data_IF_519403603918
#
_entry.id   IF_519403603918
#
_cell.length_a   1.000
_cell.length_b   1.000
_cell.length_c   1.000
_cell.angle_alpha   90.00
_cell.angle_beta   90.00
_cell.angle_gamma   90.00
#
_symmetry.space_group_name_H-M   'P 1'
#
loop_
_entity.id
_entity.type
_entity.pdbx_description
1 polymer ?
#
# COMPACT_ATOMS: atom_id res chain seq x y z
N UNK A 1 22.51 22.39 -10.57
CA UNK A 1 22.82 21.00 -11.35
C UNK A 1 21.29 20.38 -11.65
N UNK A 2 20.17 20.86 -11.00
CA UNK A 2 18.64 20.29 -11.45
C UNK A 2 18.16 20.53 -12.79
N UNK A 3 18.89 21.46 -13.38
CA UNK A 3 18.20 21.90 -14.83
C UNK A 3 19.17 21.21 -16.30
N UNK A 4 19.45 19.90 -15.73
CA UNK A 4 19.98 19.32 -17.09
C UNK A 4 19.41 18.24 -17.37
N UNK A 5 18.55 18.42 -18.67
CA UNK A 5 17.37 17.58 -19.56
C UNK A 5 18.09 16.02 -19.51
N UNK A 6 19.10 15.61 -19.71
CA UNK A 6 19.51 14.07 -19.88
C UNK A 6 19.90 13.46 -18.64
N UNK A 7 19.84 14.38 -17.15
CA UNK A 7 19.18 13.29 -16.01
C UNK A 7 17.75 13.31 -15.53
N UNK A 8 16.55 13.15 -16.37
CA UNK A 8 15.39 12.79 -15.70
C UNK A 8 15.63 11.61 -14.82
N UNK A 9 15.75 11.66 -13.24
CA UNK A 9 15.79 10.48 -12.93
C UNK A 9 13.91 10.58 -12.63
N UNK A 10 13.41 10.05 -13.22
CA UNK A 10 12.28 9.24 -13.05
C UNK A 10 11.62 9.31 -12.20
N UNK A 11 10.82 9.68 -11.27
CA UNK A 11 10.50 9.69 -9.69
C UNK A 11 9.75 8.43 -9.80
N UNK A 12 10.15 7.50 -9.33
CA UNK A 12 8.56 6.22 -8.80
C UNK A 12 8.73 6.15 -7.48
N UNK A 13 7.76 5.99 -7.20
CA UNK A 13 6.74 6.18 -6.09
C UNK A 13 6.99 4.52 -4.96
N UNK A 14 7.37 4.33 -3.97
CA UNK A 14 7.78 3.53 -3.52
C UNK A 14 6.07 3.00 -2.18
N UNK A 15 5.85 1.74 -2.62
CA UNK A 15 4.25 1.83 -1.25
C UNK A 15 4.97 0.81 -0.71
N UNK A 16 4.12 1.00 0.81
CA UNK A 16 4.67 -0.21 1.99
C UNK A 16 3.72 -1.54 1.11
N UNK A 17 4.23 -2.41 1.18
CA UNK A 17 3.27 -3.46 1.45
C UNK A 17 2.04 -3.49 2.40
N UNK A 18 0.97 -4.32 1.33
CA UNK A 18 -0.17 -4.46 1.94
C UNK A 18 -0.08 -4.78 3.22
N UNK A 19 -0.84 -4.41 4.31
CA UNK A 19 -0.98 -4.93 5.62
C UNK A 19 -1.06 -6.32 6.13
N UNK A 20 -0.63 -7.31 6.37
CA UNK A 20 -0.88 -8.31 6.98
C UNK A 20 -0.74 -8.68 9.09
N UNK A 21 -0.61 -9.56 9.50
CA UNK A 21 -0.21 -9.92 10.71
C UNK A 21 0.66 -9.79 10.98
N UNK A 22 1.86 -10.35 10.06
CA UNK A 22 3.00 -10.43 10.36
C UNK A 22 4.07 -9.02 9.96
N UNK A 23 3.35 -8.46 9.48
CA UNK A 23 4.14 -6.70 9.00
C UNK A 23 3.28 -5.73 9.65
N UNK A 24 3.30 -5.84 11.26
CA UNK A 24 1.82 -4.89 11.85
C UNK A 24 1.85 -3.11 11.29
N UNK A 25 1.61 -2.81 10.88
CA UNK A 25 1.15 -1.32 10.62
C UNK A 25 1.93 -0.45 11.37
N UNK A 26 1.69 -0.47 12.76
CA UNK A 26 2.30 0.04 13.71
C UNK A 26 3.82 -0.22 13.96
N UNK A 27 4.42 -1.06 13.38
CA UNK A 27 5.94 -1.15 13.28
C UNK A 27 6.25 -0.33 12.10
N UNK A 28 6.04 0.11 11.61
CA UNK A 28 6.49 1.08 10.03
C UNK A 28 6.24 2.19 10.88
N UNK A 29 5.08 2.82 11.43
CA UNK A 29 4.76 4.02 12.54
C UNK A 29 5.67 4.06 13.03
N UNK A 30 6.34 3.19 14.14
CA UNK A 30 7.11 3.16 15.51
C UNK A 30 8.30 3.53 15.45
N UNK A 31 8.79 2.58 13.90
CA UNK A 31 10.02 2.19 14.04
C UNK A 31 10.95 2.64 12.41
N UNK A 32 10.29 3.14 11.68
CA UNK A 32 10.71 3.40 10.22
C UNK A 32 10.95 5.26 10.28
N UNK A 33 11.91 5.66 10.26
CA UNK A 33 12.23 7.45 10.01
C UNK A 33 11.53 7.65 9.12
N UNK A 34 10.64 8.78 9.03
CA UNK A 34 10.02 9.54 7.67
C UNK A 34 8.51 8.62 7.26
N UNK A 35 8.62 7.57 7.78
CA UNK A 35 6.99 7.11 7.47
C UNK A 35 6.00 7.41 8.56
N UNK A 36 4.75 7.59 8.06
CA UNK A 36 3.42 7.57 8.90
C UNK A 36 2.58 6.77 8.60
N UNK A 37 2.10 6.17 9.48
CA UNK A 37 0.86 5.71 9.16
C UNK A 37 -0.50 6.24 9.30
N UNK A 38 -1.23 6.40 8.38
CA UNK A 38 -2.63 6.98 8.70
C UNK A 38 -3.62 6.05 10.09
N UNK A 39 -4.05 7.01 11.24
CA UNK A 39 -4.52 6.32 12.63
C UNK A 39 -5.95 5.73 11.93
N UNK A 40 -6.73 5.80 11.15
CA UNK A 40 -7.84 5.36 10.63
C UNK A 40 -7.42 4.32 10.05
N UNK A 41 -6.66 4.09 9.38
CA UNK A 41 -6.25 2.64 8.91
C UNK A 41 -5.77 1.65 9.56
N UNK A 42 -4.46 2.22 10.73
CA UNK A 42 -4.19 1.27 11.42
C UNK A 42 -5.29 0.48 12.59
N UNK A 43 -6.73 1.59 12.98
CA UNK A 43 -7.86 1.21 13.86
C UNK A 43 -8.37 0.14 13.07
N UNK A 44 -8.45 0.81 11.25
CA UNK A 44 -9.07 -0.77 10.82
C UNK A 44 -8.79 -1.62 10.31
N UNK A 45 -7.25 -1.77 10.50
CA UNK A 45 -6.48 -3.03 10.19
C UNK A 45 -6.69 -4.07 11.83
N UNK A 46 -6.99 -3.05 12.84
CA UNK A 46 -6.82 -3.73 14.08
C UNK A 46 -8.41 -4.07 14.38
N UNK A 47 -9.17 -3.39 13.93
CA UNK A 47 -11.18 -3.92 14.36
C UNK A 47 -10.86 -5.25 13.59
N UNK A 48 -10.22 -5.23 12.30
CA UNK A 48 -10.97 -6.45 11.31
C UNK A 48 -9.93 -7.73 12.09
N UNK A 49 -8.72 -7.30 12.65
CA UNK A 49 -8.45 -8.66 13.22
C UNK A 49 -8.90 -9.28 14.38
N UNK A 50 -9.56 -8.09 14.94
CA UNK A 50 -10.59 -8.15 16.18
C UNK A 50 -11.64 -9.40 15.98
N UNK A 51 -12.10 -8.79 15.29
CA UNK A 51 -13.29 -9.28 14.63
C UNK A 51 -13.53 -10.56 14.08
N UNK A 52 -12.40 -11.13 13.44
CA UNK A 52 -12.52 -12.14 12.56
C UNK A 52 -11.21 -12.90 13.37
N UNK A 53 -11.12 -13.07 14.74
CA UNK A 53 -10.44 -13.73 15.68
C UNK A 53 -11.14 -15.28 15.76
N UNK A 54 -10.16 -15.94 15.71
CA UNK A 54 -10.47 -17.49 14.88
C UNK A 54 -10.97 -17.79 13.91
N UNK A 55 -11.05 -17.32 12.62
CA UNK A 55 -11.31 -17.15 11.44
C UNK A 55 -10.05 -16.62 10.32
N UNK A 56 -9.45 -17.13 10.54
CA UNK A 56 -7.97 -17.11 9.46
C UNK A 56 -9.07 -16.43 8.06
N UNK A 57 -9.88 -17.09 6.90
CA UNK A 57 -10.21 -17.03 5.94
C UNK A 57 -10.93 -15.43 6.08
N UNK A 58 -11.64 -15.35 7.23
CA UNK A 58 -12.32 -14.19 7.26
C UNK A 58 -11.53 -12.97 7.44
N UNK A 59 -10.58 -13.23 8.51
CA UNK A 59 -9.17 -12.05 8.64
C UNK A 59 -9.12 -11.73 7.28
N UNK A 60 -8.17 -12.92 6.47
CA UNK A 60 -7.63 -12.30 5.24
C UNK A 60 -8.59 -11.34 4.34
N UNK A 61 -10.00 -12.24 4.29
CA UNK A 61 -10.96 -11.20 3.45
C UNK A 61 -10.83 -9.74 3.97
N UNK A 62 -11.19 -9.48 5.28
CA UNK A 62 -11.51 -8.54 6.00
C UNK A 62 -10.40 -6.95 5.57
N UNK A 63 -8.77 -7.58 5.79
CA UNK A 63 -7.23 -6.88 6.02
C UNK A 63 -7.77 -6.61 3.83
N UNK A 64 -7.77 -7.88 3.10
CA UNK A 64 -7.53 -7.56 1.46
C UNK A 64 -8.52 -6.27 1.33
N UNK A 65 -9.58 -6.35 1.98
CA UNK A 65 -10.76 -5.25 1.79
C UNK A 65 -10.37 -3.55 2.20
N UNK A 66 -10.25 -3.76 3.33
CA UNK A 66 -9.25 -2.36 3.95
C UNK A 66 -8.00 -1.95 3.15
N UNK A 67 -7.12 -3.15 2.48
CA UNK A 67 -5.78 -2.85 1.99
C UNK A 67 -6.35 -2.14 0.01
N UNK A 68 -7.32 -2.75 0.19
CA UNK A 68 -7.62 -2.30 -1.58
C UNK A 68 -8.46 -0.96 -1.89
N UNK A 69 -9.56 -0.66 -0.17
CA UNK A 69 -9.93 0.19 -0.23
C UNK A 69 -9.07 1.95 -0.08
N UNK A 70 -7.69 1.29 0.76
CA UNK A 70 -7.14 2.54 0.78
C UNK A 70 -6.38 2.79 -0.40
N UNK A 71 -5.01 1.75 -0.45
CA UNK A 71 -4.40 2.01 -2.03
C UNK A 71 -5.12 2.19 -2.76
N UNK A 72 -6.15 1.49 -3.42
CA UNK A 72 -6.29 1.92 -5.03
C UNK A 72 -6.68 3.82 -4.72
N UNK A 73 -7.22 4.22 -4.32
CA UNK A 73 -7.78 5.46 -4.66
C UNK A 73 -6.12 6.21 -4.61
N UNK A 74 -5.24 6.20 -3.49
CA UNK A 74 -3.91 6.27 -3.61
C UNK A 74 -2.42 6.22 -5.01
N UNK A 75 -3.10 5.07 -5.71
CA UNK A 75 -2.48 4.89 -6.74
C UNK A 75 -3.38 5.63 -7.78
N UNK A 76 -4.28 5.76 -7.83
CA UNK A 76 -5.13 6.32 -9.09
C UNK A 76 -4.62 7.75 -8.54
N UNK A 77 -5.10 8.46 -7.65
CA UNK A 77 -3.79 10.05 -7.53
C UNK A 77 -2.69 10.47 -8.01
N UNK A 78 -1.49 9.12 -7.22
CA UNK A 78 -0.44 9.20 -8.18
C UNK A 78 -0.72 9.48 -9.70
N UNK A 79 -0.79 8.55 -9.73
CA UNK A 79 -1.65 8.68 -11.65
C UNK A 79 -1.80 9.67 -12.08
N UNK A 80 -2.87 10.58 -11.41
CA UNK A 80 -3.67 11.76 -11.69
C UNK A 80 -2.41 12.99 -12.01
N UNK A 81 -2.16 13.16 -10.71
CA UNK A 81 -1.45 14.11 -9.79
C UNK A 81 0.38 14.14 -9.75
N UNK A 82 0.68 13.36 -10.24
CA UNK A 82 2.63 13.39 -10.77
C UNK A 82 3.06 13.19 -12.10
N UNK A 83 4.14 13.34 -12.07
CA UNK A 83 5.28 12.60 -13.39
C UNK A 83 5.72 11.42 -13.25
N UNK A 84 5.26 10.65 -12.45
CA UNK A 84 5.67 9.62 -11.74
C UNK A 84 5.71 8.47 -13.13
N UNK A 85 6.72 8.04 -13.61
CA UNK A 85 7.18 6.94 -14.22
C UNK A 85 6.93 5.78 -13.84
N UNK A 86 6.34 5.47 -12.96
CA UNK A 86 5.39 4.06 -12.49
C UNK A 86 5.42 4.22 -10.76
N UNK A 87 4.75 2.62 -10.48
CA UNK A 87 4.85 2.93 -8.73
C UNK A 87 5.39 1.55 -8.76
N UNK A 88 6.84 1.53 -7.86
CA UNK A 88 7.07 -0.14 -7.53
C UNK A 88 6.33 -0.27 -5.47
N UNK A 89 5.51 -1.17 -5.94
CA UNK A 89 4.98 -1.87 -4.76
C UNK A 89 5.49 -3.50 -3.97
N UNK A 90 5.47 -3.35 -2.89
CA UNK A 90 5.75 -4.40 -2.39
C UNK A 90 4.75 -5.62 -1.93
N UNK A 91 5.33 -6.47 -2.05
CA UNK A 91 4.50 -7.76 -2.56
C UNK A 91 4.15 -8.85 -1.50
N UNK A 92 4.90 -8.24 -0.40
CA UNK A 92 5.09 -9.77 0.35
C UNK A 92 4.01 -10.61 1.08
N UNK A 93 3.83 -11.71 0.32
CA UNK A 93 2.15 -12.03 1.13
C UNK A 93 0.55 -12.06 0.39
N UNK A 94 1.21 -10.76 -0.60
CA UNK A 94 -0.14 -10.08 -0.75
C UNK A 94 -0.37 -10.59 -2.42
N UNK A 95 0.25 -10.67 -3.17
CA UNK A 95 0.03 -10.54 -4.81
C UNK A 95 -0.91 -11.41 -5.31
N UNK A 96 -1.96 -11.73 -4.62
CA UNK A 96 -3.06 -11.62 -4.67
C UNK A 96 -4.22 -10.10 -4.78
N UNK A 97 -3.39 -9.17 -4.14
CA UNK A 97 -4.13 -8.08 -4.52
C UNK A 97 -3.52 -7.33 -5.54
N UNK A 98 -2.77 -7.82 -6.13
CA UNK A 98 -2.19 -6.81 -7.42
C UNK A 98 -3.22 -6.92 -8.57
N UNK A 99 -3.72 -7.42 -8.69
CA UNK A 99 -4.85 -7.66 -9.94
C UNK A 99 -6.00 -6.81 -9.18
N UNK A 100 -6.32 -6.72 -8.48
CA UNK A 100 -7.72 -5.93 -7.78
C UNK A 100 -6.87 -4.23 -8.11
N UNK A 101 -5.52 -3.91 -7.38
CA UNK A 101 -5.27 -2.76 -6.91
C UNK A 101 -4.44 -2.31 -8.84
N UNK A 102 -4.23 -2.67 -9.63
CA UNK A 102 -3.41 -2.97 -10.66
C UNK A 102 -4.19 -3.08 -12.29
N UNK A 103 -5.39 -3.79 -12.04
CA UNK A 103 -6.13 -4.62 -13.59
C UNK A 103 -6.23 -3.47 -14.66
N UNK A 104 -6.19 -2.15 -14.17
CA UNK A 104 -6.22 -0.99 -15.19
C UNK A 104 -4.81 -0.25 -15.91
N UNK A 105 -3.74 -1.35 -15.26
CA UNK A 105 -2.59 -0.81 -15.73
C UNK A 105 -2.36 -1.36 -16.98
N UNK A 106 -2.15 -1.02 -18.12
CA UNK A 106 -1.16 -1.95 -19.26
C UNK A 106 -0.05 -2.04 -19.06
N UNK A 107 0.33 -3.91 -19.33
CA UNK A 107 1.43 -4.33 -19.36
C UNK A 107 2.66 -3.62 -19.98
#
# INVERSE_FOLDING_TARGET
ILDNPLIRVRKVFHIPPPYNEFQPPWYFDNYIPGVSVPKDLLKSLKTAEKENKGNKPGKYAALDKINIEFFKPFIEEIKKTTKAAGIHCMAVEYERLFAPLLGDYPE
#
